data_IF_398195733490
#
_entry.id   IF_398195733490
#
_cell.length_a   1.000
_cell.length_b   1.000
_cell.length_c   1.000
_cell.angle_alpha   90.00
_cell.angle_beta   90.00
_cell.angle_gamma   90.00
#
_symmetry.space_group_name_H-M   'P 1'
#
loop_
_entity.id
_entity.type
_entity.pdbx_description
1 polymer ?
#
# COMPACT_ATOMS: atom_id res chain seq x y z
N UNK A 1 61.70 5.26 16.74
CA UNK A 1 61.33 6.21 15.70
C UNK A 1 60.34 6.81 15.88
N UNK A 2 60.36 8.28 16.53
CA UNK A 2 59.11 9.28 16.13
C UNK A 2 58.70 9.80 14.81
N UNK A 3 57.33 9.41 14.60
CA UNK A 3 57.05 9.72 13.54
C UNK A 3 56.77 11.61 13.24
N UNK A 4 57.11 11.68 11.46
CA UNK A 4 56.72 13.12 11.43
C UNK A 4 56.05 13.88 12.03
N UNK A 5 55.97 15.07 12.79
CA UNK A 5 54.68 16.01 12.74
C UNK A 5 54.27 16.20 11.76
N UNK A 6 53.18 16.62 11.28
CA UNK A 6 52.03 17.09 9.97
C UNK A 6 52.63 18.78 10.25
N UNK A 7 52.75 18.83 8.80
CA UNK A 7 52.87 20.89 9.21
C UNK A 7 51.64 21.51 8.80
N UNK A 8 51.72 22.51 9.81
CA UNK A 8 50.68 23.54 10.29
C UNK A 8 50.42 24.09 8.75
N UNK A 9 48.96 23.68 8.05
CA UNK A 9 48.88 24.86 7.25
C UNK A 9 48.31 26.44 7.22
N UNK A 10 49.21 26.88 6.43
CA UNK A 10 48.97 28.89 6.44
C UNK A 10 47.58 28.95 6.24
N UNK A 11 47.58 29.97 7.15
CA UNK A 11 46.04 30.77 6.92
C UNK A 11 45.08 30.01 6.94
N UNK A 12 44.70 29.01 8.25
CA UNK A 12 43.83 28.52 8.97
C UNK A 12 42.31 29.39 9.46
N UNK A 13 41.71 29.76 8.66
CA UNK A 13 40.71 30.42 8.89
C UNK A 13 39.37 29.63 9.66
N UNK A 14 38.93 30.51 10.89
CA UNK A 14 37.44 29.69 11.58
C UNK A 14 36.50 29.67 10.60
N UNK A 15 35.96 28.07 10.41
CA UNK A 15 34.69 28.14 9.90
C UNK A 15 33.64 29.17 9.94
N UNK A 16 33.06 29.89 9.14
CA UNK A 16 31.58 30.80 9.25
C UNK A 16 31.21 30.13 8.41
N UNK A 17 30.02 30.78 8.22
CA UNK A 17 28.66 30.41 7.51
C UNK A 17 28.81 31.21 6.45
N UNK A 18 28.65 30.71 5.45
CA UNK A 18 29.17 31.29 3.74
C UNK A 18 27.54 32.33 3.52
N UNK A 19 27.90 33.42 3.03
CA UNK A 19 26.94 33.81 2.38
C UNK A 19 26.10 33.37 1.58
N UNK A 20 26.31 32.49 0.73
CA UNK A 20 25.90 31.61 -0.16
C UNK A 20 24.99 30.15 0.64
N UNK A 21 25.42 29.84 1.54
CA UNK A 21 25.08 28.67 2.34
C UNK A 21 23.33 29.85 2.82
N UNK A 22 23.76 31.18 3.65
CA UNK A 22 22.52 31.42 3.88
C UNK A 22 21.37 32.19 2.82
N UNK A 23 21.64 32.52 1.96
CA UNK A 23 20.68 32.25 0.20
C UNK A 23 20.61 30.96 0.35
N UNK A 24 20.98 29.79 0.12
CA UNK A 24 20.44 28.71 -0.26
C UNK A 24 19.03 28.37 0.90
N UNK A 25 19.51 28.59 1.93
CA UNK A 25 18.44 28.60 3.05
C UNK A 25 17.70 29.49 3.31
N UNK A 26 17.88 30.51 3.12
CA UNK A 26 16.67 31.55 2.25
C UNK A 26 16.05 31.05 1.29
N UNK A 27 16.73 31.08 -0.02
CA UNK A 27 15.57 30.37 -0.91
C UNK A 27 14.63 29.04 -0.74
N UNK A 28 15.47 28.24 -0.14
CA UNK A 28 14.48 26.56 0.28
C UNK A 28 13.28 27.05 1.47
N UNK A 29 13.41 28.16 2.45
CA UNK A 29 12.67 28.46 3.46
C UNK A 29 11.35 29.79 2.85
N UNK A 30 11.89 30.35 1.73
CA UNK A 30 11.17 31.42 0.82
C UNK A 30 10.16 30.76 -0.27
N UNK A 31 10.58 29.64 -0.96
CA UNK A 31 9.92 29.00 -2.07
C UNK A 31 9.42 27.92 -1.64
N UNK A 32 8.49 27.08 -1.09
CA UNK A 32 8.39 26.01 -0.81
C UNK A 32 7.48 25.07 -2.15
N UNK A 33 7.02 26.37 -2.91
CA UNK A 33 6.13 26.03 -3.79
C UNK A 33 6.93 25.74 -5.44
N UNK A 34 8.22 26.40 -5.60
CA UNK A 34 8.87 26.12 -6.71
C UNK A 34 9.29 24.37 -6.97
N UNK A 35 8.71 23.45 -6.67
CA UNK A 35 8.49 22.01 -6.55
C UNK A 35 7.60 21.93 -7.02
N UNK A 36 7.06 22.38 -6.86
CA UNK A 36 4.99 22.24 -7.64
C UNK A 36 5.08 22.93 -8.83
N UNK A 37 5.64 24.59 -8.90
CA UNK A 37 5.67 24.69 -10.52
C UNK A 37 6.25 23.81 -11.23
N UNK A 38 7.54 23.32 -11.10
CA UNK A 38 8.06 22.19 -12.00
C UNK A 38 7.33 20.73 -11.97
N UNK A 39 6.70 20.54 -11.32
CA UNK A 39 5.47 19.12 -11.41
C UNK A 39 4.17 19.66 -12.33
N UNK A 40 4.07 20.83 -12.44
CA UNK A 40 3.16 21.71 -13.24
C UNK A 40 3.17 22.14 -15.07
N UNK A 41 4.95 21.76 -15.25
CA UNK A 41 5.31 22.35 -16.49
C UNK A 41 5.49 20.83 -16.96
N UNK A 42 5.62 19.77 -16.02
CA UNK A 42 5.28 18.31 -16.60
C UNK A 42 3.93 17.88 -17.53
N UNK A 43 4.50 17.67 -18.83
CA UNK A 43 3.10 17.26 -20.13
C UNK A 43 2.41 16.46 -18.85
N UNK A 44 1.21 16.22 -19.14
CA UNK A 44 0.03 15.03 -18.48
C UNK A 44 0.46 13.90 -18.93
N UNK A 45 1.27 13.34 -18.69
CA UNK A 45 1.75 11.45 -19.11
C UNK A 45 0.47 11.06 -18.75
N UNK A 46 -0.92 10.44 -19.32
CA UNK A 46 -2.28 9.71 -18.69
C UNK A 46 -1.06 8.35 -19.38
N UNK A 47 -1.02 7.25 -18.60
CA UNK A 47 -0.95 6.26 -19.16
C UNK A 47 -2.03 5.57 -20.26
N UNK A 48 -1.65 5.20 -21.70
CA UNK A 48 -2.57 4.75 -22.21
C UNK A 48 -2.85 3.09 -21.31
N UNK A 49 -4.18 2.56 -21.59
CA UNK A 49 -4.55 1.59 -20.96
C UNK A 49 -4.15 0.38 -21.85
N UNK A 50 -3.73 -0.40 -21.64
CA UNK A 50 -3.04 -1.71 -22.61
C UNK A 50 -4.25 -2.39 -23.38
N UNK A 51 -4.48 -2.60 -24.82
CA UNK A 51 -6.03 -3.16 -25.64
C UNK A 51 -5.92 -4.78 -25.41
N UNK A 52 -4.75 -5.46 -24.46
CA UNK A 52 -5.07 -6.67 -24.13
C UNK A 52 -5.86 -6.89 -22.95
N UNK A 53 -6.39 -5.64 -22.14
CA UNK A 53 -7.32 -5.68 -21.24
C UNK A 53 -8.85 -5.43 -21.73
N UNK A 54 -9.85 -6.57 -21.83
CA UNK A 54 -11.15 -6.74 -22.30
C UNK A 54 -11.64 -6.43 -20.58
N UNK A 55 -12.14 -5.50 -20.77
CA UNK A 55 -12.24 -4.64 -18.85
C UNK A 55 -11.18 -5.10 -17.83
N UNK A 56 -10.94 -6.40 -17.30
CA UNK A 56 -10.18 -6.86 -16.01
C UNK A 56 -9.90 -8.35 -16.91
N UNK A 57 -10.38 -8.70 -17.69
CA UNK A 57 -9.85 -10.00 -18.64
C UNK A 57 -8.77 -9.43 -19.54
N UNK A 58 -7.37 -10.40 -19.12
CA UNK A 58 -6.19 -10.70 -19.62
C UNK A 58 -6.34 -11.71 -20.87
N UNK A 59 -6.85 -11.09 -22.35
CA UNK A 59 -6.63 -11.85 -23.58
C UNK A 59 -5.45 -12.27 -23.84
N UNK A 60 -4.61 -11.88 -23.35
CA UNK A 60 -3.29 -11.79 -23.79
C UNK A 60 -2.32 -13.06 -23.68
N UNK A 61 -2.89 -13.35 -22.38
CA UNK A 61 -2.93 -14.54 -21.72
C UNK A 61 -2.81 -15.91 -22.34
N UNK A 62 -2.25 -16.33 -23.20
CA UNK A 62 -1.72 -17.83 -24.10
C UNK A 62 -0.73 -18.70 -23.30
N UNK A 63 -1.01 -20.26 -23.15
CA UNK A 63 0.36 -20.76 -23.33
C UNK A 63 0.92 -20.86 -24.14
N UNK A 64 2.47 -20.51 -24.19
CA UNK A 64 3.45 -20.79 -22.90
C UNK A 64 2.93 -20.00 -21.95
N UNK A 65 2.61 -19.92 -20.42
CA UNK A 65 2.35 -19.59 -19.74
C UNK A 65 3.84 -18.94 -18.99
N UNK A 66 4.20 -17.30 -18.93
CA UNK A 66 5.55 -16.94 -18.30
C UNK A 66 5.35 -16.42 -17.06
N UNK A 67 5.88 -17.10 -16.07
CA UNK A 67 5.86 -16.90 -14.65
C UNK A 67 6.86 -16.70 -13.67
N UNK A 68 6.52 -15.22 -13.01
CA UNK A 68 7.82 -14.45 -12.46
C UNK A 68 7.79 -14.77 -11.00
N UNK A 69 9.02 -15.72 -11.29
CA UNK A 69 9.07 -16.42 -9.77
C UNK A 69 9.71 -15.64 -8.51
N UNK A 70 9.71 -15.48 -7.41
CA UNK A 70 9.90 -14.76 -6.02
C UNK A 70 11.24 -15.72 -5.53
N UNK A 71 11.87 -14.86 -4.72
CA UNK A 71 13.02 -15.56 -3.71
C UNK A 71 11.89 -16.23 -2.29
N UNK A 72 10.99 -15.65 -1.91
CA UNK A 72 10.26 -16.34 -1.13
C UNK A 72 9.57 -17.96 -1.37
N UNK A 73 8.70 -17.75 -2.89
CA UNK A 73 8.58 -18.46 -3.41
C UNK A 73 9.03 -19.82 -3.93
N UNK A 74 10.29 -19.67 -4.12
CA UNK A 74 11.21 -20.68 -4.36
C UNK A 74 11.41 -21.68 -2.78
N UNK A 75 12.11 -20.54 -1.67
CA UNK A 75 12.25 -20.90 -0.39
C UNK A 75 11.18 -21.80 0.19
N UNK A 76 9.51 -21.39 0.13
CA UNK A 76 8.64 -22.33 0.17
C UNK A 76 8.72 -23.38 -0.28
N UNK A 77 8.16 -23.39 -2.01
CA UNK A 77 8.84 -24.38 -2.98
C UNK A 77 9.81 -25.85 -2.34
N UNK A 78 10.99 -24.99 -1.45
CA UNK A 78 12.27 -26.27 -1.15
C UNK A 78 11.49 -26.92 0.32
N UNK A 79 11.19 -25.99 1.11
CA UNK A 79 10.74 -26.19 2.25
C UNK A 79 9.36 -27.16 1.80
N UNK A 80 8.50 -27.39 1.28
CA UNK A 80 7.57 -28.69 0.93
C UNK A 80 7.83 -29.47 -0.06
N UNK A 81 8.68 -29.41 -0.39
CA UNK A 81 9.87 -30.50 -1.20
C UNK A 81 8.82 -30.45 -2.59
N UNK A 82 8.42 -29.16 -3.44
CA UNK A 82 7.79 -29.36 -4.64
C UNK A 82 8.53 -29.20 -5.75
N UNK A 83 8.42 -29.72 -6.71
CA UNK A 83 9.10 -29.12 -8.36
C UNK A 83 8.57 -27.97 -8.95
N UNK A 84 9.36 -27.13 -8.91
CA UNK A 84 8.78 -25.52 -9.70
C UNK A 84 7.69 -25.97 -10.74
N UNK A 85 8.74 -26.60 -11.71
CA UNK A 85 8.09 -26.70 -13.06
C UNK A 85 6.83 -27.58 -13.19
N UNK A 86 6.80 -28.93 -12.93
CA UNK A 86 5.98 -29.34 -12.81
C UNK A 86 4.56 -29.32 -11.65
N UNK A 87 5.07 -28.49 -10.67
CA UNK A 87 3.91 -28.01 -9.86
C UNK A 87 3.29 -26.81 -10.72
N UNK A 88 4.14 -25.91 -11.13
CA UNK A 88 3.54 -24.74 -12.40
C UNK A 88 2.72 -25.33 -13.55
N UNK A 89 3.48 -26.63 -14.49
CA UNK A 89 2.30 -27.59 -15.32
C UNK A 89 1.09 -28.32 -14.63
N UNK A 90 0.93 -29.01 -13.05
CA UNK A 90 0.07 -29.03 -12.59
C UNK A 90 -1.21 -28.12 -12.15
N UNK A 91 -0.80 -27.05 -12.26
CA UNK A 91 -1.21 -26.17 -11.62
C UNK A 91 -2.19 -25.20 -12.82
N UNK A 92 -1.79 -24.83 -13.97
CA UNK A 92 -2.02 -24.42 -15.15
C UNK A 92 -2.10 -24.87 -16.30
N UNK A 93 -2.64 -26.51 -16.27
CA UNK A 93 -2.37 -27.30 -16.92
C UNK A 93 -1.93 -27.11 -18.46
N UNK A 94 -1.10 -26.38 -18.84
CA UNK A 94 -0.28 -26.07 -19.59
C UNK A 94 0.98 -25.50 -19.61
N UNK A 95 2.08 -25.55 -21.27
CA UNK A 95 3.35 -25.60 -20.95
C UNK A 95 3.88 -24.01 -19.92
N UNK A 96 4.57 -24.44 -18.94
CA UNK A 96 5.00 -22.95 -18.03
C UNK A 96 6.61 -22.71 -18.69
N UNK A 97 6.60 -21.33 -18.30
CA UNK A 97 8.52 -21.10 -18.65
C UNK A 97 8.44 -19.88 -17.23
N UNK A 98 8.88 -20.49 -16.76
CA UNK A 98 9.70 -20.39 -15.30
C UNK A 98 10.35 -18.83 -15.37
N UNK A 99 10.29 -17.76 -15.02
CA UNK A 99 11.31 -16.48 -15.54
C UNK A 99 12.05 -15.88 -14.10
N UNK A 100 13.19 -16.17 -14.25
CA UNK A 100 13.89 -15.15 -12.37
C UNK A 100 14.30 -13.88 -13.47
N UNK A 101 14.27 -13.02 -12.73
CA UNK A 101 14.53 -11.52 -12.65
C UNK A 101 15.96 -11.56 -11.55
N UNK A 102 17.24 -11.10 -12.84
CA UNK A 102 18.15 -10.05 -12.01
C UNK A 102 18.12 -10.28 -10.49
N UNK A 103 17.25 -9.10 -10.49
CA UNK A 103 17.21 -8.70 -8.93
C UNK A 103 16.50 -9.96 -7.69
N UNK A 104 16.22 -10.70 -8.14
CA UNK A 104 15.57 -11.67 -6.96
C UNK A 104 16.74 -12.53 -7.05
N UNK A 105 17.60 -12.69 -8.15
CA UNK A 105 18.87 -13.65 -7.94
C UNK A 105 19.94 -13.02 -6.94
N UNK A 106 19.75 -11.47 -7.23
CA UNK A 106 20.72 -10.95 -6.62
C UNK A 106 20.19 -11.26 -4.86
N UNK A 107 19.20 -11.15 -4.55
CA UNK A 107 18.48 -11.84 -3.25
C UNK A 107 19.00 -12.76 -2.65
N UNK A 108 18.93 -13.74 -3.89
CA UNK A 108 19.40 -15.36 -3.49
C UNK A 108 20.80 -15.02 -3.08
N UNK A 109 21.47 -14.65 -3.91
CA UNK A 109 22.88 -14.59 -3.49
C UNK A 109 23.72 -13.90 -2.09
N UNK A 110 22.61 -12.72 -1.86
CA UNK A 110 22.77 -12.16 -0.16
C UNK A 110 22.59 -13.23 0.71
N UNK A 111 21.33 -13.91 0.56
CA UNK A 111 21.05 -14.71 1.49
C UNK A 111 22.22 -16.14 2.06
N UNK A 112 23.14 -15.56 1.22
CA UNK A 112 24.30 -16.66 1.75
C UNK A 112 24.43 -18.29 1.54
N UNK A 113 25.19 -18.80 2.31
CA UNK A 113 25.18 -20.64 2.32
C UNK A 113 23.97 -21.29 2.69
N UNK A 114 22.84 -20.57 3.34
CA UNK A 114 21.91 -21.61 4.02
C UNK A 114 20.69 -21.35 2.88
N UNK A 115 20.77 -20.67 2.14
CA UNK A 115 20.11 -20.80 0.59
C UNK A 115 20.98 -21.08 -0.96
N UNK A 116 21.97 -22.30 -0.56
CA UNK A 116 22.68 -22.84 -1.28
C UNK A 116 21.84 -23.80 -2.67
N UNK A 117 21.01 -24.28 -2.07
CA UNK A 117 19.87 -25.33 -3.29
C UNK A 117 19.36 -24.55 -3.93
N UNK A 118 18.80 -23.53 -2.95
CA UNK A 118 17.60 -22.80 -3.97
C UNK A 118 18.64 -21.70 -4.94
N UNK A 119 19.43 -21.61 -4.83
CA UNK A 119 20.80 -20.47 -5.70
C UNK A 119 20.84 -21.24 -6.85
N UNK A 120 21.02 -22.88 -6.64
CA UNK A 120 21.57 -24.08 -7.79
C UNK A 120 20.16 -24.44 -8.45
N UNK A 121 18.79 -24.13 -8.15
CA UNK A 121 17.40 -24.38 -8.69
C UNK A 121 17.36 -23.03 -9.60
N UNK A 122 17.52 -21.87 -9.32
CA UNK A 122 17.67 -20.68 -9.85
C UNK A 122 18.71 -20.64 -11.18
N UNK A 123 19.70 -21.50 -10.85
CA UNK A 123 20.42 -21.26 -12.14
C UNK A 123 20.44 -21.71 -12.89
N UNK A 124 19.68 -23.27 -12.79
CA UNK A 124 19.21 -24.18 -13.81
C UNK A 124 18.46 -23.63 -15.53
N UNK A 125 19.10 -24.45 -16.76
CA UNK A 125 19.01 -23.39 -17.72
C UNK A 125 17.02 -23.35 -18.17
N UNK A 126 16.37 -24.28 -17.37
CA UNK A 126 15.23 -24.23 -17.57
C UNK A 126 14.48 -22.92 -17.31
N UNK A 127 14.80 -22.28 -16.38
CA UNK A 127 14.46 -20.77 -15.71
C UNK A 127 14.96 -20.04 -16.86
N UNK A 128 14.30 -19.22 -17.57
CA UNK A 128 14.61 -17.81 -18.09
C UNK A 128 15.10 -16.70 -17.58
N UNK A 129 16.46 -16.06 -17.63
CA UNK A 129 16.78 -14.93 -17.00
C UNK A 129 16.49 -13.61 -17.48
N UNK A 130 15.57 -12.96 -16.97
CA UNK A 130 15.09 -11.49 -17.67
C UNK A 130 16.12 -10.32 -16.63
N UNK A 131 16.43 -9.66 -17.52
CA UNK A 131 17.51 -8.80 -17.34
C UNK A 131 16.92 -7.84 -16.76
N UNK A 132 17.76 -7.33 -15.99
CA UNK A 132 16.65 -5.82 -15.05
C UNK A 132 18.01 -4.26 -15.37
N UNK A 133 16.80 -3.35 -15.68
CA UNK A 133 18.08 -2.39 -15.71
C UNK A 133 17.54 -1.27 -14.72
N UNK A 134 17.61 -1.38 -13.58
CA UNK A 134 17.24 -0.67 -12.52
C UNK A 134 18.54 -0.33 -11.27
N UNK A 135 18.26 0.73 -10.68
CA UNK A 135 19.62 0.82 -9.73
C UNK A 135 19.41 0.21 -8.13
N UNK A 136 19.75 -0.84 -8.03
CA UNK A 136 18.81 -1.44 -6.79
C UNK A 136 18.80 -2.80 -6.69
N UNK A 137 18.92 -3.39 -5.44
CA UNK A 137 18.13 -4.83 -5.50
C UNK A 137 16.68 -4.98 -4.74
N UNK A 138 15.97 -4.20 -5.22
CA UNK A 138 14.28 -4.70 -4.57
C UNK A 138 13.59 -5.46 -5.80
N UNK A 139 13.66 -6.64 -5.27
CA UNK A 139 13.00 -7.30 -6.23
C UNK A 139 11.25 -7.28 -6.63
N UNK A 140 10.99 -6.86 -5.50
CA UNK A 140 9.11 -6.07 -5.21
C UNK A 140 9.11 -5.30 -6.08
N UNK A 141 9.47 -4.11 -6.39
CA UNK A 141 9.31 -3.03 -6.69
C UNK A 141 9.62 -3.46 -8.88
N UNK A 142 10.90 -3.87 -8.98
CA UNK A 142 10.88 -5.13 -10.04
C UNK A 142 9.84 -5.23 -10.72
N UNK A 143 9.36 -6.22 -9.89
CA UNK A 143 8.00 -7.43 -10.29
C UNK A 143 6.99 -6.52 -10.36
N UNK A 144 6.31 -5.78 -9.57
CA UNK A 144 5.87 -4.72 -9.44
C UNK A 144 5.71 -3.64 -10.75
N UNK A 145 6.50 -3.39 -11.38
CA UNK A 145 6.70 -2.44 -12.27
C UNK A 145 7.01 -3.15 -13.74
N UNK A 146 7.35 -4.44 -13.81
CA UNK A 146 7.45 -5.37 -15.17
C UNK A 146 6.24 -5.75 -15.18
N UNK A 147 5.52 -6.33 -14.27
CA UNK A 147 3.99 -6.64 -14.38
C UNK A 147 3.04 -5.52 -15.11
N UNK A 148 3.54 -4.10 -14.61
CA UNK A 148 2.13 -3.03 -14.46
C UNK A 148 2.50 -2.68 -16.35
N UNK A 149 3.53 -2.17 -16.83
CA UNK A 149 4.30 -2.44 -17.98
C UNK A 149 3.67 -3.56 -19.33
N UNK A 150 4.02 -4.41 -18.81
CA UNK A 150 3.85 -5.88 -19.23
C UNK A 150 2.89 -6.96 -18.35
N UNK A 151 1.57 -6.56 -18.84
CA UNK A 151 0.40 -7.54 -18.29
C UNK A 151 0.33 -9.22 -18.70
N UNK A 152 1.95 -9.68 -19.35
CA UNK A 152 2.19 -11.26 -19.79
C UNK A 152 2.52 -12.30 -19.15
N UNK A 153 2.48 -11.37 -17.74
CA UNK A 153 3.09 -11.95 -16.87
C UNK A 153 2.27 -12.63 -15.90
N UNK A 154 2.12 -14.14 -15.38
CA UNK A 154 1.63 -14.73 -13.53
C UNK A 154 2.88 -14.32 -12.96
N UNK A 155 2.35 -14.25 -11.87
CA UNK A 155 3.05 -13.79 -10.53
C UNK A 155 3.46 -14.66 -9.53
N UNK A 156 4.63 -15.76 -9.26
CA UNK A 156 4.37 -16.76 -8.37
C UNK A 156 4.97 -15.77 -7.46
N UNK A 157 4.18 -15.42 -6.23
CA UNK A 157 4.63 -14.64 -4.56
C UNK A 157 4.23 -15.62 -3.51
N UNK A 158 4.72 -15.40 -2.07
CA UNK A 158 4.21 -16.20 -0.91
C UNK A 158 3.67 -14.61 -0.30
N UNK A 159 4.43 -13.43 -0.52
CA UNK A 159 4.42 -12.66 0.40
C UNK A 159 2.89 -11.28 0.00
N UNK A 160 2.68 -11.40 1.37
CA UNK A 160 1.35 -10.47 1.73
C UNK A 160 1.38 -9.49 1.57
N UNK A 161 2.47 -8.29 1.05
CA UNK A 161 2.56 -7.35 0.81
C UNK A 161 2.80 -6.92 -0.56
N UNK A 162 3.67 -8.10 -1.43
CA UNK A 162 3.70 -7.98 -2.93
C UNK A 162 2.21 -8.27 -3.27
N UNK A 163 1.89 -9.24 -2.75
CA UNK A 163 0.31 -10.14 -3.44
C UNK A 163 -0.72 -8.88 -3.29
N UNK A 164 -0.54 -7.66 -2.26
CA UNK A 164 -1.61 -6.78 -2.06
C UNK A 164 -1.43 -5.93 -2.88
N UNK A 165 -0.03 -5.25 -3.06
CA UNK A 165 0.14 -4.32 -4.55
C UNK A 165 -0.33 -4.67 -5.63
N UNK A 166 0.04 -6.03 -6.31
CA UNK A 166 -0.14 -6.48 -7.38
C UNK A 166 -1.56 -6.82 -7.49
N UNK A 167 -2.52 -7.47 -6.32
CA UNK A 167 -3.89 -7.01 -6.32
C UNK A 167 -4.69 -5.46 -7.02
N UNK A 168 -3.78 -5.11 -6.81
CA UNK A 168 -4.44 -2.99 -7.23
C UNK A 168 -4.03 -3.29 -8.93
N UNK A 169 -3.28 -4.01 -9.82
CA UNK A 169 -2.93 -4.33 -11.24
C UNK A 169 -4.24 -5.20 -11.38
N UNK A 170 -5.10 -5.03 -12.69
CA UNK A 170 -6.01 -5.92 -12.84
C UNK A 170 -5.33 -6.37 -13.92
N UNK A 171 -5.75 -7.88 -14.31
CA UNK A 171 -5.58 -8.99 -15.21
C UNK A 171 -4.09 -9.56 -15.06
N UNK A 172 -4.07 -9.80 -13.99
CA UNK A 172 -2.50 -10.16 -13.35
C UNK A 172 -2.64 -11.55 -12.31
N UNK A 173 -2.66 -12.49 -12.80
CA UNK A 173 -2.83 -13.34 -11.88
C UNK A 173 -1.31 -13.79 -10.96
N UNK A 174 -2.06 -14.39 -9.94
CA UNK A 174 -1.44 -14.63 -8.48
C UNK A 174 -1.34 -15.95 -8.41
N UNK A 175 0.10 -16.60 -8.38
CA UNK A 175 0.33 -17.92 -8.02
C UNK A 175 0.57 -17.60 -6.60
N UNK A 176 0.51 -18.83 -5.60
CA UNK A 176 0.75 -19.05 -4.44
C UNK A 176 0.54 -20.56 -3.77
N UNK A 177 1.44 -20.52 -2.55
CA UNK A 177 1.77 -22.11 -2.51
C UNK A 177 0.87 -22.74 -0.87
N UNK A 178 0.18 -23.32 -1.44
CA UNK A 178 -1.16 -24.13 -0.01
C UNK A 178 -0.64 -25.78 0.21
N UNK A 179 -0.09 -25.56 1.33
CA UNK A 179 0.56 -26.95 1.81
C UNK A 179 1.42 -27.66 1.00
N UNK A 180 0.84 -28.77 -0.08
CA UNK A 180 1.55 -29.43 -0.85
C UNK A 180 1.58 -29.07 -2.48
N UNK A 181 0.75 -28.10 -2.70
CA UNK A 181 -0.13 -27.66 -4.10
C UNK A 181 0.20 -26.14 -4.05
N UNK A 182 0.48 -25.61 -5.66
CA UNK A 182 0.17 -24.50 -6.37
C UNK A 182 -1.68 -24.01 -6.37
N UNK A 183 -1.90 -23.30 -5.71
CA UNK A 183 -3.06 -22.02 -6.25
C UNK A 183 -2.92 -21.28 -6.35
N UNK A 184 -4.01 -20.77 -8.02
CA UNK A 184 -3.91 -19.68 -8.72
C UNK A 184 -4.72 -19.07 -8.11
N UNK A 185 -4.80 -17.46 -7.84
CA UNK A 185 -6.11 -16.54 -7.47
C UNK A 185 -5.89 -15.80 -9.03
N UNK A 186 -7.37 -15.13 -9.20
CA UNK A 186 -7.58 -14.64 -10.09
C UNK A 186 -7.37 -15.20 -11.69
N UNK A 187 -7.77 -16.35 -12.11
CA UNK A 187 -7.52 -17.29 -13.49
C UNK A 187 -9.08 -17.36 -14.08
N UNK A 188 -9.33 -16.41 -14.83
CA UNK A 188 -10.51 -16.19 -15.32
C UNK A 188 -11.29 -17.77 -15.55
N UNK A 189 -10.57 -18.41 -16.25
CA UNK A 189 -10.58 -20.11 -16.93
C UNK A 189 -11.21 -20.88 -15.95
N UNK A 190 -10.40 -21.51 -14.61
CA UNK A 190 -10.20 -22.17 -14.24
C UNK A 190 -11.17 -22.82 -13.50
N UNK A 191 -11.91 -21.72 -13.22
CA UNK A 191 -12.95 -21.80 -12.00
C UNK A 191 -14.34 -22.75 -12.13
N UNK A 192 -14.33 -23.34 -13.72
CA UNK A 192 -15.85 -23.85 -13.55
C UNK A 192 -15.44 -25.37 -13.27
N UNK A 193 -14.57 -26.06 -12.88
CA UNK A 193 -14.16 -27.81 -12.30
C UNK A 193 -14.09 -28.07 -10.64
N UNK A 194 -14.14 -28.51 -9.71
CA UNK A 194 -13.64 -28.43 -8.85
C UNK A 194 -14.15 -28.28 -7.34
N UNK A 195 -14.42 -29.00 -6.41
CA UNK A 195 -14.69 -29.07 -4.93
C UNK A 195 -15.46 -28.28 -4.52
N UNK A 196 -16.36 -28.10 -4.53
CA UNK A 196 -17.54 -28.08 -2.85
C UNK A 196 -17.33 -29.25 -1.94
N UNK A 197 -16.06 -28.90 -0.96
CA UNK A 197 -16.37 -29.32 0.33
C UNK A 197 -15.70 -28.30 1.48
N UNK A 198 -16.54 -27.96 2.41
CA UNK A 198 -15.93 -27.29 3.61
C UNK A 198 -15.93 -25.89 4.17
N UNK A 199 -17.53 -25.43 4.96
CA UNK A 199 -17.82 -24.92 6.23
C UNK A 199 -18.33 -23.49 5.64
N UNK A 200 -19.23 -23.36 4.81
CA UNK A 200 -20.06 -22.36 5.43
C UNK A 200 -19.85 -21.21 6.37
N UNK A 201 -19.21 -19.81 6.33
CA UNK A 201 -19.12 -18.92 7.04
C UNK A 201 -19.62 -17.91 6.27
N UNK A 202 -21.15 -17.71 6.53
CA UNK A 202 -21.88 -16.49 6.10
C UNK A 202 -21.20 -15.19 7.06
N UNK A 203 -20.36 -14.59 6.03
CA UNK A 203 -20.07 -12.70 6.78
C UNK A 203 -18.69 -12.95 5.99
N UNK A 204 -18.56 -11.99 4.71
CA UNK A 204 -17.56 -11.17 4.20
C UNK A 204 -17.68 -10.09 2.80
N UNK A 205 -19.69 -9.93 2.76
CA UNK A 205 -19.70 -8.63 2.26
C UNK A 205 -20.13 -7.94 2.62
N UNK A 206 -19.07 -7.66 3.50
CA UNK A 206 -19.13 -6.27 3.87
C UNK A 206 -17.82 -5.87 5.01
N UNK A 207 -17.20 -4.62 4.13
CA UNK A 207 -16.04 -3.83 4.66
C UNK A 207 -14.37 -4.26 4.24
N UNK A 208 -14.13 -3.39 3.20
CA UNK A 208 -13.48 -2.52 3.23
C UNK A 208 -13.42 -1.66 1.96
N UNK A 209 -14.95 -0.58 2.75
CA UNK A 209 -14.73 0.91 2.32
C UNK A 209 -13.85 1.69 3.52
N UNK A 210 -12.34 1.49 3.74
CA UNK A 210 -11.88 2.58 4.48
C UNK A 210 -11.89 3.96 3.98
N UNK A 211 -12.84 4.52 4.85
CA UNK A 211 -13.36 5.54 5.23
C UNK A 211 -12.01 6.00 5.38
N UNK A 212 -11.13 6.80 4.41
CA UNK A 212 -10.11 7.78 4.77
C UNK A 212 -11.29 9.32 3.36
N UNK A 213 -11.29 10.04 5.33
CA UNK A 213 -11.93 11.08 4.82
C UNK A 213 -13.36 11.48 3.48
N UNK A 214 -14.34 11.13 3.96
CA UNK A 214 -15.30 11.93 3.65
C UNK A 214 -15.65 12.48 1.76
N UNK A 215 -14.41 12.07 1.03
CA UNK A 215 -14.77 12.40 -0.36
C UNK A 215 -14.86 11.13 -1.27
N UNK A 216 -16.10 11.58 -1.54
CA UNK A 216 -16.34 10.37 -2.88
C UNK A 216 -15.42 11.10 -3.55
N UNK A 217 -15.19 9.47 -4.55
CA UNK A 217 -14.18 10.10 -5.40
C UNK A 217 -14.80 10.52 -6.56
N UNK A 218 -14.17 11.14 -7.67
CA UNK A 218 -14.85 12.40 -8.94
C UNK A 218 -15.30 10.91 -9.63
N UNK A 219 -16.43 10.91 -9.74
CA UNK A 219 -17.28 10.19 -11.03
C UNK A 219 -16.67 10.73 -12.24
N UNK A 220 -15.67 9.94 -12.98
CA UNK A 220 -15.15 9.83 -14.36
C UNK A 220 -16.14 10.91 -15.37
N UNK A 221 -15.74 11.46 -15.89
CA UNK A 221 -16.19 12.31 -17.08
C UNK A 221 -16.76 11.12 -18.33
N UNK A 222 -18.41 11.73 -18.89
CA UNK A 222 -19.03 11.02 -19.82
C UNK A 222 -18.23 10.78 -20.80
N UNK A 223 -18.05 9.83 -21.84
CA UNK A 223 -17.15 9.80 -23.07
C UNK A 223 -17.61 10.07 -24.40
N UNK A 224 -18.74 10.60 -24.21
CA UNK A 224 -19.59 10.91 -25.40
C UNK A 224 -20.20 9.28 -26.14
N UNK A 225 -19.82 8.22 -25.62
CA UNK A 225 -20.00 7.09 -26.41
C UNK A 225 -21.81 6.78 -26.05
N UNK A 226 -22.51 6.52 -26.77
CA UNK A 226 -23.82 5.39 -26.76
C UNK A 226 -24.36 4.41 -25.78
N UNK A 227 -23.31 3.61 -25.81
CA UNK A 227 -23.36 2.58 -24.63
C UNK A 227 -22.28 2.25 -24.01
N UNK A 228 -21.80 2.05 -22.61
CA UNK A 228 -20.75 2.01 -22.30
C UNK A 228 -21.03 2.62 -20.60
N UNK A 229 -20.04 2.52 -19.48
CA UNK A 229 -19.84 2.55 -18.07
C UNK A 229 -20.19 4.23 -17.86
N UNK A 230 -19.57 5.35 -18.71
CA UNK A 230 -19.31 6.52 -18.57
C UNK A 230 -20.09 7.02 -20.35
N UNK A 231 -21.45 6.33 -20.02
CA UNK A 231 -22.13 6.72 -21.43
C UNK A 231 -22.98 8.02 -21.64
N UNK A 232 -23.27 8.29 -22.61
CA UNK A 232 -23.92 10.00 -22.36
C UNK A 232 -22.77 11.05 -23.07
N UNK A 233 -23.87 12.21 -23.34
CA UNK A 233 -22.25 13.17 -23.84
C UNK A 233 -21.59 14.00 -22.79
N UNK A 234 -20.44 14.46 -23.27
CA UNK A 234 -19.24 15.09 -22.70
C UNK A 234 -20.04 16.78 -22.08
N UNK A 235 -20.20 16.20 -20.57
CA UNK A 235 -20.57 17.75 -19.91
C UNK A 235 -19.23 17.81 -19.61
N UNK A 236 -19.30 19.57 -19.53
CA UNK A 236 -18.36 20.67 -19.16
C UNK A 236 -18.81 20.68 -17.58
N UNK A 237 -18.75 20.02 -16.30
CA UNK A 237 -19.37 20.55 -14.90
C UNK A 237 -18.43 21.73 -14.23
N UNK A 238 -19.22 22.23 -14.64
CA UNK A 238 -19.22 23.97 -13.78
C UNK A 238 -19.18 23.82 -12.43
N UNK A 239 -17.98 24.06 -12.02
CA UNK A 239 -17.95 24.16 -10.49
C UNK A 239 -18.83 24.79 -9.79
N UNK A 240 -19.74 24.21 -9.10
CA UNK A 240 -20.69 25.39 -8.20
C UNK A 240 -20.07 26.03 -6.76
N UNK A 241 -20.49 26.92 -6.61
CA UNK A 241 -19.90 27.99 -5.70
C UNK A 241 -20.26 27.15 -4.15
N UNK A 242 -19.09 27.33 -3.17
CA UNK A 242 -19.36 26.50 -2.06
C UNK A 242 -20.98 26.91 -1.19
N UNK A 243 -21.49 26.16 -1.00
CA UNK A 243 -22.95 26.83 -0.67
C UNK A 243 -22.58 26.88 1.09
N UNK A 244 -23.54 27.66 1.70
CA UNK A 244 -23.49 28.16 2.99
C UNK A 244 -23.71 26.53 4.11
N UNK A 245 -24.51 25.46 3.29
CA UNK A 245 -24.62 23.97 4.23
C UNK A 245 -23.00 23.54 4.46
N UNK A 246 -22.23 23.36 3.08
CA UNK A 246 -21.01 22.66 3.27
C UNK A 246 -20.03 23.09 4.52
N UNK A 247 -20.49 24.86 4.92
CA UNK A 247 -19.35 25.57 6.52
C UNK A 247 -20.25 24.55 7.63
N UNK A 248 -20.86 23.81 7.57
CA UNK A 248 -21.45 23.50 8.86
C UNK A 248 -20.69 21.96 9.59
N UNK A 249 -20.37 23.04 10.38
CA UNK A 249 -19.47 21.68 11.23
C UNK A 249 -17.95 22.13 11.16
N UNK A 250 -17.51 23.38 10.28
CA UNK A 250 -16.26 24.02 10.52
C UNK A 250 -16.01 24.87 11.45
N UNK A 251 -15.16 24.48 12.58
CA UNK A 251 -14.75 25.11 14.16
C UNK A 251 -13.70 26.03 13.59
N UNK A 252 -13.83 27.33 14.20
CA UNK A 252 -12.74 28.13 13.99
C UNK A 252 -11.71 27.82 14.71
N UNK A 253 -10.14 28.69 14.55
CA UNK A 253 -9.43 27.91 15.52
C UNK A 253 -9.83 28.13 17.16
N UNK A 254 -10.08 29.95 16.91
CA UNK A 254 -10.52 30.40 18.48
C UNK A 254 -11.64 29.54 19.56
N UNK A 255 -12.21 28.94 18.73
CA UNK A 255 -13.75 28.16 18.97
C UNK A 255 -13.06 26.78 19.31
N UNK A 256 -12.00 26.06 18.73
CA UNK A 256 -11.44 25.16 19.06
C UNK A 256 -10.46 25.34 20.36
N UNK A 257 -9.56 26.12 20.29
CA UNK A 257 -8.99 26.81 21.87
C UNK A 257 -9.76 26.71 22.56
N UNK A 258 -11.07 27.32 23.21
CA UNK A 258 -11.72 27.53 23.76
C UNK A 258 -12.50 26.15 24.24
N UNK A 259 -12.94 25.58 23.38
CA UNK A 259 -13.07 24.09 23.48
C UNK A 259 -12.59 23.00 24.58
N UNK A 260 -11.33 22.92 23.80
CA UNK A 260 -9.87 22.70 24.90
C UNK A 260 -10.29 23.56 26.41
N UNK A 261 -10.27 24.22 26.43
CA UNK A 261 -9.91 25.06 28.02
C UNK A 261 -11.08 24.22 28.59
N UNK A 262 -12.46 24.53 28.19
CA UNK A 262 -13.53 24.00 28.59
C UNK A 262 -13.52 22.77 29.26
N UNK A 263 -13.17 21.84 28.34
CA UNK A 263 -12.67 20.30 28.59
C UNK A 263 -11.48 19.56 29.69
N UNK A 264 -10.65 21.03 29.95
CA UNK A 264 -9.54 20.78 30.61
C UNK A 264 -10.26 21.11 32.17
N UNK A 265 -11.14 22.34 32.08
CA UNK A 265 -11.65 22.88 33.42
C UNK A 265 -12.51 21.85 33.89
N UNK A 266 -13.95 21.36 32.77
CA UNK A 266 -14.95 20.73 33.39
C UNK A 266 -14.60 19.20 33.09
N UNK A 267 -13.86 19.18 32.43
CA UNK A 267 -13.70 17.48 32.49
C UNK A 267 -14.73 16.59 31.58
N UNK A 268 -14.85 15.31 32.17
CA UNK A 268 -15.74 14.93 30.84
C UNK A 268 -16.86 14.31 31.69
N UNK A 269 -18.00 14.28 30.79
CA UNK A 269 -19.12 13.97 31.28
C UNK A 269 -19.43 12.17 31.88
N UNK A 270 -20.65 12.67 32.52
CA UNK A 270 -21.05 11.18 33.18
C UNK A 270 -20.53 10.03 32.54
N UNK A 271 -21.62 10.06 31.03
CA UNK A 271 -21.17 8.72 29.88
C UNK A 271 -19.95 8.70 29.23
N UNK A 272 -19.26 9.83 29.41
CA UNK A 272 -18.02 9.99 28.55
C UNK A 272 -16.99 8.77 29.47
N UNK A 273 -17.48 9.19 30.77
CA UNK A 273 -16.50 8.44 31.56
C UNK A 273 -16.71 6.76 31.73
N UNK A 274 -17.68 6.59 31.72
CA UNK A 274 -18.32 5.21 31.68
C UNK A 274 -17.94 4.42 30.41
N UNK A 275 -17.75 5.30 29.17
CA UNK A 275 -17.33 4.86 28.11
C UNK A 275 -15.69 4.41 27.89
N UNK A 276 -15.50 5.40 28.71
CA UNK A 276 -13.22 5.31 28.84
C UNK A 276 -13.44 3.80 29.74
N UNK A 277 -14.23 3.79 30.75
CA UNK A 277 -14.00 2.90 31.49
C UNK A 277 -14.32 1.08 30.30
N UNK A 278 -15.16 0.81 29.99
CA UNK A 278 -15.44 0.15 28.96
C UNK A 278 -14.71 -0.36 28.07
N UNK A 279 -13.91 0.95 27.71
CA UNK A 279 -12.86 1.28 26.71
C UNK A 279 -11.13 0.31 27.52
N UNK A 280 -11.24 0.43 28.66
CA UNK A 280 -10.18 0.18 29.07
C UNK A 280 -10.29 -1.59 29.56
N UNK A 281 -11.26 -2.03 29.80
CA UNK A 281 -11.86 -3.22 29.99
C UNK A 281 -11.65 -3.85 28.50
N UNK A 282 -11.67 -3.39 27.51
CA UNK A 282 -11.58 -3.94 26.20
C UNK A 282 -13.26 -4.29 25.60
N UNK A 283 -13.86 -4.00 26.38
CA UNK A 283 -15.37 -4.02 26.09
C UNK A 283 -15.97 -3.13 24.81
N UNK A 284 -15.09 -2.90 24.00
CA UNK A 284 -15.58 -2.48 22.90
C UNK A 284 -17.65 -2.02 21.99
N UNK A 285 -17.87 -3.46 21.95
CA UNK A 285 -19.21 -3.57 21.43
C UNK A 285 -19.81 -2.76 22.58
N UNK A 286 -19.74 -3.15 24.16
CA UNK A 286 -20.73 -2.72 25.40
C UNK A 286 -20.88 -1.20 25.21
N UNK A 287 -19.19 -0.67 25.01
CA UNK A 287 -18.91 0.89 25.16
C UNK A 287 -20.08 1.19 23.80
N UNK A 288 -20.12 0.72 22.42
CA UNK A 288 -20.63 1.40 21.59
C UNK A 288 -22.07 1.40 21.74
N UNK A 289 -22.86 0.04 22.28
CA UNK A 289 -24.41 0.52 22.67
C UNK A 289 -24.69 1.14 23.68
N UNK A 290 -23.81 1.81 24.63
CA UNK A 290 -23.66 3.07 25.53
C UNK A 290 -23.79 4.25 24.78
N UNK A 291 -22.81 4.49 24.11
CA UNK A 291 -22.81 5.60 23.22
C UNK A 291 -23.95 5.68 22.14
N UNK A 292 -24.52 4.70 21.95
CA UNK A 292 -25.62 4.50 21.25
C UNK A 292 -26.78 4.96 21.56
N UNK A 293 -26.96 4.87 22.69
CA UNK A 293 -28.07 4.87 23.64
C UNK A 293 -28.10 6.26 23.88
N UNK A 294 -27.07 6.86 24.43
CA UNK A 294 -26.85 8.04 24.95
C UNK A 294 -26.89 9.62 23.58
N UNK A 295 -26.39 8.88 22.45
CA UNK A 295 -26.15 9.69 21.22
C UNK A 295 -27.15 9.68 20.14
N UNK A 296 -28.14 8.83 20.11
CA UNK A 296 -28.83 8.25 19.24
C UNK A 296 -28.84 7.55 18.19
N UNK A 297 -27.87 7.98 17.30
CA UNK A 297 -27.23 7.49 16.17
C UNK A 297 -26.34 6.74 15.85
N UNK A 298 -25.72 5.62 15.38
CA UNK A 298 -24.56 4.82 15.35
C UNK A 298 -23.65 5.30 15.01
N UNK A 299 -23.72 6.49 13.78
CA UNK A 299 -22.34 7.36 13.03
C UNK A 299 -21.68 8.60 14.21
N UNK A 300 -22.69 8.89 15.45
CA UNK A 300 -22.44 9.79 16.59
C UNK A 300 -21.69 9.11 17.32
N UNK A 301 -22.24 7.64 17.43
CA UNK A 301 -21.71 6.37 18.47
C UNK A 301 -20.44 6.42 17.81
N UNK A 302 -20.07 6.31 17.34
CA UNK A 302 -18.98 5.45 16.07
C UNK A 302 -17.82 6.74 16.93
N UNK A 303 -18.37 7.77 15.94
CA UNK A 303 -17.35 9.18 16.47
C UNK A 303 -16.47 9.56 17.70
N UNK A 304 -18.17 9.24 18.59
CA UNK A 304 -17.68 9.65 20.20
C UNK A 304 -16.74 8.30 20.43
N UNK A 305 -16.86 7.10 20.51
CA UNK A 305 -16.26 6.05 20.52
C UNK A 305 -14.54 6.30 20.74
N UNK A 306 -14.30 7.08 19.17
CA UNK A 306 -12.96 6.75 18.46
C UNK A 306 -12.66 8.30 19.31
N UNK A 307 -13.38 9.41 19.45
CA UNK A 307 -12.65 10.74 20.52
C UNK A 307 -12.62 9.74 22.20
N UNK A 308 -13.03 9.04 22.52
CA UNK A 308 -12.48 8.32 24.01
C UNK A 308 -11.21 7.60 23.57
N UNK A 309 -11.25 6.79 22.36
CA UNK A 309 -10.18 6.15 21.93
C UNK A 309 -8.94 7.18 22.31
N UNK A 310 -9.05 8.07 21.71
CA UNK A 310 -7.79 9.19 21.17
C UNK A 310 -7.56 9.69 22.60
N UNK A 311 -8.74 9.84 23.36
CA UNK A 311 -8.00 10.56 24.66
C UNK A 311 -7.57 9.29 25.68
N UNK A 312 -8.12 8.24 25.73
CA UNK A 312 -6.66 7.08 26.15
C UNK A 312 -5.41 6.93 25.55
N UNK A 313 -5.39 6.82 24.49
CA UNK A 313 -4.25 6.99 23.65
C UNK A 313 -3.36 8.33 24.24
N UNK A 314 -3.59 9.68 24.27
CA UNK A 314 -3.44 10.71 24.99
C UNK A 314 -2.64 10.73 26.71
N UNK A 315 -3.52 10.51 26.97
CA UNK A 315 -3.01 9.90 29.00
C UNK A 315 -1.98 9.12 28.36
N UNK A 316 -2.14 8.25 27.85
CA UNK A 316 -1.38 6.94 27.83
C UNK A 316 0.59 7.63 27.00
N UNK A 317 0.06 8.47 26.51
CA UNK A 317 1.43 9.19 25.90
C UNK A 317 1.86 10.35 26.90
N UNK A 318 1.36 11.08 27.49
CA UNK A 318 1.44 12.09 28.33
C UNK A 318 2.26 11.88 29.70
N UNK A 319 1.90 10.65 30.37
CA UNK A 319 2.38 10.33 31.52
C UNK A 319 3.73 9.67 31.12
N UNK A 320 4.45 9.54 30.73
CA UNK A 320 5.81 9.32 30.24
C UNK A 320 6.94 10.80 30.24
N UNK A 321 6.52 11.92 30.31
CA UNK A 321 7.27 13.13 30.72
C UNK A 321 7.07 13.63 31.69
N UNK A 322 6.62 13.17 32.83
CA UNK A 322 6.67 14.00 34.06
C UNK A 322 7.05 13.55 35.36
N UNK A 323 8.34 12.33 35.22
CA UNK A 323 8.93 11.83 35.86
C UNK A 323 10.42 11.95 35.73
N UNK A 324 11.10 12.61 35.69
CA UNK A 324 12.49 13.30 34.95
C UNK A 324 12.36 14.84 35.38
N UNK A 325 12.32 15.49 36.35
CA UNK A 325 12.98 16.66 37.49
C UNK A 325 13.20 16.69 39.20
#
# INVERSE_FOLDING_TARGET
>A
MGKAKKAQKFAVMKKMVTSKALKKHKEEVLNPTKKDENKEKTSRNVPYVPSALFFKYNTALGPPYRVLVDTNFINFSIQNKLDLEKGMMDCLYAKCTPCITDCVMAELEKLGQKYRVALRIAKDPRFERLLCTHKGTYADDCIVDRVTQHKCYIVATCDRDLKRRIRKVPGVPIMYITKHQYSIERLPEATIGGDFSGKSSPDLFGRVNKLEDGVMAPKQPNTGLFVGLNKGHVVTKKELPPRPSDRKGKTSKRVHFVRNIIREVAGFAPYEKRITELLKVGKDKRALKVAKRKLGTHKRAKKKREEMSSVLRKMRSGGVGEKKK
#
